data_IF_771637184065
#
_entry.id   IF_771637184065
#
_cell.length_a   1.000
_cell.length_b   1.000
_cell.length_c   1.000
_cell.angle_alpha   90.00
_cell.angle_beta   90.00
_cell.angle_gamma   90.00
#
_symmetry.space_group_name_H-M   'P 1'
#
loop_
_entity.id
_entity.type
_entity.pdbx_description
1 polymer ?
#
# COMPACT_ATOMS: atom_id res chain seq x y z
N UNK A 1 -19.68 11.39 9.14
CA UNK A 1 -18.74 11.97 8.53
C UNK A 1 -17.11 11.02 8.67
N UNK A 2 -17.18 10.36 7.56
CA UNK A 2 -16.29 8.82 7.29
C UNK A 2 -15.23 9.34 7.27
N UNK A 3 -14.25 9.48 8.20
CA UNK A 3 -13.05 9.58 7.64
C UNK A 3 -12.26 8.61 7.06
N UNK A 4 -12.18 8.87 6.04
CA UNK A 4 -11.23 8.10 5.35
C UNK A 4 -9.58 8.25 5.77
N UNK A 5 -9.17 7.02 6.47
CA UNK A 5 -7.84 7.47 6.46
C UNK A 5 -6.60 7.25 5.38
N UNK A 6 -6.68 8.13 5.22
CA UNK A 6 -5.89 8.18 3.73
C UNK A 6 -4.76 7.97 3.76
N UNK A 7 -4.19 7.11 5.02
CA UNK A 7 -2.69 6.74 4.64
C UNK A 7 -3.08 4.82 5.39
N UNK A 8 -2.41 4.32 4.97
CA UNK A 8 -2.44 3.06 5.07
C UNK A 8 -1.03 2.45 5.74
N UNK A 9 -0.67 1.71 6.83
CA UNK A 9 0.63 1.46 6.78
C UNK A 9 0.70 -0.33 5.89
N UNK A 10 2.01 -0.81 6.22
CA UNK A 10 2.19 -1.96 4.57
C UNK A 10 1.50 -3.08 4.96
N UNK A 11 0.88 -3.57 6.51
CA UNK A 11 0.13 -4.85 6.70
C UNK A 11 -1.72 -4.32 5.94
N UNK A 12 -2.11 -2.83 6.46
CA UNK A 12 -3.30 -2.31 5.96
C UNK A 12 -3.16 -2.50 4.50
N UNK A 13 -2.27 -2.07 3.60
CA UNK A 13 -2.00 -1.92 2.08
C UNK A 13 -1.99 -2.94 1.70
N UNK A 14 -1.76 -4.09 2.36
CA UNK A 14 -2.01 -6.06 1.57
C UNK A 14 -3.38 -6.00 1.43
N UNK A 15 -3.55 -5.93 2.75
CA UNK A 15 -5.37 -6.30 3.37
C UNK A 15 -6.65 -5.50 2.20
N UNK A 16 -5.73 -4.28 1.81
CA UNK A 16 -6.84 -3.33 1.13
C UNK A 16 -6.62 -3.89 -0.14
N UNK A 17 -5.37 -4.50 -0.90
CA UNK A 17 -4.89 -4.87 -2.58
C UNK A 17 -5.54 -5.90 -2.07
N UNK A 18 -6.15 -7.08 -1.59
CA UNK A 18 -6.76 -8.53 -1.15
C UNK A 18 -8.37 -8.24 -1.53
N UNK A 19 -8.69 -7.11 -0.57
CA UNK A 19 -10.18 -6.81 -0.24
C UNK A 19 -10.89 -5.88 -1.69
N UNK A 20 -9.66 -4.79 -2.49
CA UNK A 20 -9.52 -4.70 -3.88
C UNK A 20 -9.77 -6.06 -5.28
N UNK A 21 -9.50 -7.18 -4.69
CA UNK A 21 -9.45 -8.09 -5.55
C UNK A 21 -7.57 -8.54 -6.21
N UNK A 22 -6.74 -8.01 -5.42
CA UNK A 22 -5.25 -8.13 -6.52
C UNK A 22 -4.51 -8.63 -4.65
N UNK A 23 -4.18 -9.83 -5.01
CA UNK A 23 -4.34 -11.17 -3.87
C UNK A 23 -2.42 -10.61 -3.70
N UNK A 24 -2.24 -9.58 -2.93
CA UNK A 24 -0.80 -9.35 -2.46
C UNK A 24 -0.89 -9.55 -1.05
N UNK A 25 0.28 -10.19 -0.49
CA UNK A 25 0.97 -10.29 1.12
C UNK A 25 1.56 -8.98 0.93
N UNK A 26 1.80 -8.91 2.68
CA UNK A 26 2.40 -7.87 2.88
C UNK A 26 3.97 -8.13 2.44
N UNK A 27 4.64 -9.76 2.28
CA UNK A 27 5.77 -10.24 1.66
C UNK A 27 6.16 -9.15 0.39
N UNK A 28 4.86 -9.28 -0.60
CA UNK A 28 5.09 -9.26 -1.95
C UNK A 28 5.28 -7.10 -1.78
N UNK A 29 4.66 -6.56 -0.66
CA UNK A 29 4.59 -5.14 -0.88
C UNK A 29 6.39 -5.10 -0.36
N UNK A 30 6.60 -5.88 0.72
CA UNK A 30 8.19 -5.98 1.02
C UNK A 30 9.27 -6.49 0.32
N UNK A 31 9.02 -7.27 -0.96
CA UNK A 31 9.61 -7.25 -2.30
C UNK A 31 9.54 -5.87 -2.89
N UNK A 32 8.22 -5.33 -3.15
CA UNK A 32 8.15 -4.51 -4.40
C UNK A 32 8.84 -3.28 -3.85
N UNK A 33 8.78 -2.50 -2.16
CA UNK A 33 9.75 -1.53 -1.86
C UNK A 33 10.73 -2.00 -2.19
N UNK A 34 11.63 -2.68 -1.81
CA UNK A 34 13.08 -3.41 -1.78
C UNK A 34 13.77 -3.22 -3.26
N UNK A 35 12.63 -3.89 -4.00
CA UNK A 35 13.55 -4.03 -5.49
C UNK A 35 12.83 -2.90 -6.47
N UNK A 36 11.40 -2.33 -6.66
CA UNK A 36 10.64 -1.04 -7.13
C UNK A 36 9.47 -2.01 -7.84
N UNK A 37 8.36 -1.29 -8.90
CA UNK A 37 7.21 -1.98 -8.78
C UNK A 37 6.02 -2.15 -8.02
N UNK A 38 5.85 -1.75 -6.77
CA UNK A 38 5.28 -1.58 -6.32
C UNK A 38 4.23 -0.25 -6.10
N UNK A 39 3.07 0.22 -5.19
CA UNK A 39 2.44 1.64 -4.94
C UNK A 39 3.71 2.34 -4.35
N UNK A 40 3.07 3.37 -4.54
CA UNK A 40 4.75 4.57 -3.84
C UNK A 40 3.78 4.63 -2.67
N UNK A 41 5.11 4.34 -1.89
CA UNK A 41 5.26 4.60 -0.07
C UNK A 41 5.92 5.75 0.47
N UNK A 42 5.32 6.61 1.30
CA UNK A 42 5.90 7.60 2.27
C UNK A 42 6.48 6.97 3.42
N UNK A 43 7.77 7.78 3.56
CA UNK A 43 8.11 7.33 5.14
C UNK A 43 7.65 8.41 6.13
N UNK A 44 6.80 7.52 7.52
CA UNK A 44 6.44 8.51 7.98
C UNK A 44 6.91 8.60 9.54
N UNK A 45 7.95 9.51 9.77
CA UNK A 45 9.34 9.46 10.54
C UNK A 45 9.91 8.14 10.18
N UNK A 46 10.39 7.76 11.31
CA UNK A 46 12.06 7.30 11.45
C UNK A 46 12.25 6.08 10.58
N UNK A 47 10.80 5.25 10.87
CA UNK A 47 10.80 4.00 11.06
C UNK A 47 9.58 2.99 10.07
N UNK A 48 8.37 4.13 10.14
CA UNK A 48 7.29 3.71 9.49
C UNK A 48 6.65 3.78 7.86
N UNK A 49 6.54 2.96 7.39
CA UNK A 49 6.00 3.04 6.22
C UNK A 49 4.55 3.11 5.88
N UNK A 50 3.95 4.40 5.32
CA UNK A 50 2.94 4.47 4.90
C UNK A 50 2.54 4.93 3.59
N UNK A 51 1.12 4.08 2.88
CA UNK A 51 0.75 4.00 1.57
C UNK A 51 -0.54 4.75 1.74
N UNK A 52 -0.35 5.76 1.07
CA UNK A 52 -1.95 6.32 0.54
C UNK A 52 -3.02 5.49 -0.14
N UNK A 53 -4.01 5.66 -0.05
CA UNK A 53 -4.79 4.74 -0.74
C UNK A 53 -5.07 4.84 -2.23
N UNK A 54 -5.53 6.32 -2.38
CA UNK A 54 -5.14 6.96 -3.76
C UNK A 54 -3.44 6.24 -4.77
N UNK A 55 -2.60 6.14 -4.09
CA UNK A 55 -1.39 5.74 -4.81
C UNK A 55 -1.63 4.44 -4.76
N UNK A 56 -2.19 3.27 -4.30
CA UNK A 56 -2.46 1.83 -4.20
C UNK A 56 -3.42 1.52 -4.90
N UNK A 57 -4.87 2.66 -5.49
CA UNK A 57 -5.57 2.00 -6.12
C UNK A 57 -5.07 2.62 -7.41
N UNK A 58 -4.25 3.47 -7.63
CA UNK A 58 -3.41 3.47 -9.38
C UNK A 58 -2.56 2.80 -9.32
N UNK A 59 -1.88 1.91 -8.31
CA UNK A 59 -1.16 0.49 -8.45
C UNK A 59 -1.77 -0.52 -8.93
N UNK A 60 -3.00 -0.75 -8.44
CA UNK A 60 -4.17 -1.74 -8.88
C UNK A 60 -4.35 -1.29 -10.44
N UNK A 61 -5.02 -0.13 -10.57
CA UNK A 61 -5.78 -0.17 -11.58
C UNK A 61 -4.68 -0.05 -13.12
N UNK A 62 -2.83 0.24 -12.65
CA UNK A 62 -2.28 -0.33 -13.25
C UNK A 62 -1.61 -1.69 -13.98
N UNK A 63 -2.51 -2.20 -12.81
CA UNK A 63 -1.91 -3.93 -13.07
C UNK A 63 -3.27 -5.04 -13.74
#
# INVERSE_FOLDING_TARGET
>A
MEIRKEYLTRGQAAEYCIKQGLPVSPKTLAKYACVGGGPKFRKFGTTRMIYKIEDLDEWIERR
#
